data_IF_542959081552
#
_entry.id   IF_542959081552
#
_cell.length_a   1.000
_cell.length_b   1.000
_cell.length_c   1.000
_cell.angle_alpha   90.00
_cell.angle_beta   90.00
_cell.angle_gamma   90.00
#
_symmetry.space_group_name_H-M   'P 1'
#
loop_
_entity.id
_entity.type
_entity.pdbx_description
1 polymer ?
#
# COMPACT_ATOMS: atom_id res chain seq x y z
N UNK A 1 -20.20 7.58 -2.13
CA UNK A 1 -19.48 7.12 -2.34
C UNK A 1 -18.22 6.71 -3.28
N UNK A 2 -18.98 6.39 -4.48
CA UNK A 2 -18.42 5.61 -5.62
C UNK A 2 -18.08 7.40 -6.67
N UNK A 3 -18.45 8.54 -6.40
CA UNK A 3 -18.49 9.48 -7.08
C UNK A 3 -17.23 10.74 -6.42
N UNK A 4 -16.76 10.45 -4.92
CA UNK A 4 -15.89 10.80 -4.41
C UNK A 4 -14.51 10.59 -4.65
N UNK A 5 -14.33 8.61 -5.26
CA UNK A 5 -13.41 8.62 -5.00
C UNK A 5 -12.68 7.90 -6.30
N UNK A 6 -13.55 7.77 -7.13
CA UNK A 6 -13.45 7.34 -8.83
C UNK A 6 -14.05 8.49 -9.62
N UNK A 7 -14.71 9.52 -9.85
CA UNK A 7 -15.07 10.67 -10.16
C UNK A 7 -16.12 10.26 -10.92
N UNK A 8 -17.27 8.97 -10.34
CA UNK A 8 -18.24 8.73 -10.72
C UNK A 8 -18.25 7.81 -11.61
N UNK A 9 -17.12 7.35 -12.09
CA UNK A 9 -16.97 6.04 -13.13
C UNK A 9 -15.61 4.60 -12.23
N UNK A 10 -15.80 3.55 -12.76
CA UNK A 10 -15.09 2.68 -12.41
C UNK A 10 -14.50 2.01 -13.58
N UNK A 11 -14.27 2.86 -14.78
CA UNK A 11 -13.69 2.28 -15.49
C UNK A 11 -11.67 2.72 -15.47
N UNK A 12 -10.82 1.65 -16.31
CA UNK A 12 -9.64 1.54 -15.86
C UNK A 12 -8.89 3.28 -16.07
N UNK A 13 -9.34 3.82 -16.57
CA UNK A 13 -8.59 5.13 -16.98
C UNK A 13 -9.04 5.92 -15.45
N UNK A 14 -10.44 6.55 -15.24
CA UNK A 14 -10.51 6.72 -14.06
C UNK A 14 -10.33 6.06 -12.42
N UNK A 15 -9.86 4.98 -12.52
CA UNK A 15 -9.54 4.38 -11.21
C UNK A 15 -8.15 4.92 -11.48
N UNK A 16 -7.17 4.31 -12.85
CA UNK A 16 -5.80 4.80 -12.61
C UNK A 16 -5.56 6.59 -12.34
N UNK A 17 -7.12 7.13 -12.85
CA UNK A 17 -6.66 8.49 -12.40
C UNK A 17 -6.17 8.76 -11.18
N UNK A 18 -7.42 8.15 -10.02
CA UNK A 18 -7.92 8.17 -9.19
C UNK A 18 -6.69 7.62 -8.34
N UNK A 19 -6.06 6.89 -7.98
CA UNK A 19 -5.24 6.33 -7.82
C UNK A 19 -3.71 6.98 -7.85
N UNK A 20 -3.32 7.73 -8.96
CA UNK A 20 -2.28 8.51 -9.12
C UNK A 20 -2.64 9.99 -8.43
N UNK A 21 -3.59 10.47 -8.52
CA UNK A 21 -4.28 11.60 -7.87
C UNK A 21 -4.01 11.46 -6.30
N UNK A 22 -4.53 10.35 -5.67
CA UNK A 22 -4.57 10.25 -4.43
C UNK A 22 -2.73 10.46 -3.85
N UNK A 23 -1.76 8.87 -4.76
CA UNK A 23 -0.70 9.22 -4.44
C UNK A 23 0.08 10.68 -4.34
N UNK A 24 -0.26 11.62 -5.03
CA UNK A 24 0.44 12.86 -5.34
C UNK A 24 -0.20 13.52 -3.95
N UNK A 25 -1.51 13.39 -4.28
CA UNK A 25 -1.83 14.34 -3.04
C UNK A 25 -1.37 13.75 -1.85
N UNK A 26 -1.17 12.71 -1.42
CA UNK A 26 -0.15 12.29 -0.39
C UNK A 26 1.44 13.39 -0.48
N UNK A 27 2.08 12.76 -1.21
CA UNK A 27 3.18 13.37 -1.52
C UNK A 27 3.44 14.74 -1.09
N UNK A 28 2.18 15.59 -1.85
CA UNK A 28 2.57 16.77 -1.67
C UNK A 28 2.12 17.52 0.14
N UNK A 29 1.13 16.31 0.90
CA UNK A 29 1.06 16.79 2.27
C UNK A 29 1.84 16.73 2.67
N UNK A 30 2.43 16.07 2.97
CA UNK A 30 3.24 15.18 3.78
C UNK A 30 5.17 15.42 3.58
N UNK A 31 5.99 16.27 4.38
CA UNK A 31 6.86 16.70 4.33
C UNK A 31 7.97 15.42 3.72
N UNK A 32 8.87 15.51 2.75
CA UNK A 32 9.82 14.64 1.95
C UNK A 32 10.58 13.93 3.57
N UNK A 33 10.91 14.61 4.17
CA UNK A 33 11.36 14.00 5.55
C UNK A 33 10.87 13.18 6.09
N UNK A 34 9.38 12.82 6.22
CA UNK A 34 8.61 12.42 7.24
C UNK A 34 7.59 11.35 5.85
N UNK A 35 8.17 11.26 4.86
CA UNK A 35 7.29 10.50 3.69
C UNK A 35 8.43 9.34 3.39
N UNK A 36 7.86 8.31 3.38
CA UNK A 36 8.74 6.87 3.16
C UNK A 36 8.10 5.87 2.01
N UNK A 37 8.30 6.34 0.52
CA UNK A 37 7.55 5.63 -0.55
C UNK A 37 8.37 4.32 -0.58
N UNK A 38 7.96 3.25 0.20
CA UNK A 38 8.29 2.18 0.47
C UNK A 38 8.32 1.00 -0.34
N UNK A 39 8.90 0.46 -1.24
CA UNK A 39 8.30 -1.01 -2.32
C UNK A 39 8.67 -1.93 -1.14
N UNK A 40 7.31 -2.97 -0.67
CA UNK A 40 7.30 -4.26 -0.13
C UNK A 40 8.54 -5.53 -0.20
N UNK A 41 8.67 -5.52 -2.05
CA UNK A 41 9.60 -6.32 -2.58
C UNK A 41 10.95 -6.05 -1.67
N UNK A 42 11.83 -4.90 -1.60
CA UNK A 42 12.63 -4.39 -1.20
C UNK A 42 12.72 -4.88 0.30
N UNK A 43 12.10 -5.54 1.36
CA UNK A 43 12.55 -5.77 2.54
C UNK A 43 12.43 -5.29 3.92
N UNK A 44 13.38 -5.44 4.89
CA UNK A 44 13.25 -4.83 5.69
C UNK A 44 14.23 -3.46 5.84
N UNK A 45 15.02 -3.48 4.99
CA UNK A 45 16.49 -2.49 4.77
C UNK A 45 15.96 -0.90 4.95
N UNK A 46 15.22 -0.86 4.20
CA UNK A 46 14.65 0.97 3.72
C UNK A 46 13.81 1.43 4.70
N UNK A 47 12.93 0.32 5.05
CA UNK A 47 12.19 0.85 6.15
C UNK A 47 12.64 1.15 7.66
N UNK A 48 13.70 0.36 8.13
CA UNK A 48 14.44 0.16 9.28
C UNK A 48 15.33 1.34 9.21
N UNK A 49 16.20 1.81 8.02
CA UNK A 49 16.84 2.68 7.54
C UNK A 49 15.97 4.04 7.96
N UNK A 50 15.12 4.15 7.27
CA UNK A 50 14.28 5.64 7.56
C UNK A 50 12.95 5.92 8.96
N UNK A 51 13.06 4.39 9.73
CA UNK A 51 12.94 4.11 10.91
C UNK A 51 14.00 4.74 11.72
N UNK A 52 15.39 4.80 11.53
CA UNK A 52 16.58 4.29 12.21
C UNK A 52 16.18 3.54 13.24
N UNK A 53 15.92 2.37 13.16
CA UNK A 53 15.56 1.38 14.02
C UNK A 53 16.71 0.01 13.47
N UNK A 54 17.11 -0.87 14.07
CA UNK A 54 17.92 -2.24 13.58
C UNK A 54 17.03 -3.01 13.09
N UNK A 55 17.49 -4.00 11.38
CA UNK A 55 16.94 -4.30 10.72
C UNK A 55 16.66 -5.93 11.43
N UNK A 56 15.08 -6.44 11.71
CA UNK A 56 15.12 -7.58 12.62
C UNK A 56 15.50 -9.04 11.70
N UNK A 57 15.97 -9.86 12.43
CA UNK A 57 16.97 -11.01 11.64
C UNK A 57 15.44 -12.00 11.20
N UNK A 58 14.32 -11.42 11.45
CA UNK A 58 13.29 -11.89 11.49
C UNK A 58 12.92 -12.14 9.81
N UNK A 59 12.20 -13.07 8.81
CA UNK A 59 12.03 -12.34 7.72
C UNK A 59 10.92 -11.41 7.26
N UNK A 60 10.75 -10.59 6.20
CA UNK A 60 10.09 -9.63 5.80
C UNK A 60 8.35 -10.59 5.64
N UNK A 61 7.74 -10.09 6.10
CA UNK A 61 6.24 -10.37 6.23
C UNK A 61 5.39 -10.61 5.20
N UNK A 62 5.31 -11.25 4.45
CA UNK A 62 4.17 -11.41 3.37
C UNK A 62 3.01 -12.20 3.56
N UNK A 63 1.82 -11.54 4.51
CA UNK A 63 0.74 -11.79 5.16
C UNK A 63 -0.86 -11.44 4.42
N UNK A 64 -0.38 -10.28 3.03
CA UNK A 64 -1.32 -10.00 2.47
C UNK A 64 -1.49 -10.04 0.99
N UNK A 65 -1.45 -11.67 0.65
CA UNK A 65 -0.79 -11.89 -0.68
C UNK A 65 -2.23 -12.51 -1.19
N UNK A 66 -2.90 -12.21 -2.54
CA UNK A 66 -3.81 -12.41 -2.82
C UNK A 66 -4.30 -13.63 -2.74
N UNK A 67 -3.28 -14.76 -2.70
CA UNK A 67 -3.70 -16.07 -2.22
C UNK A 67 -3.98 -16.08 -0.74
N UNK A 68 -3.26 -15.31 0.42
CA UNK A 68 -4.16 -15.19 1.69
C UNK A 68 -5.25 -14.56 1.86
N UNK A 69 -5.87 -14.07 0.92
CA UNK A 69 -6.75 -13.13 0.55
C UNK A 69 -7.78 -14.03 0.51
N UNK A 70 -8.19 -15.00 -0.55
CA UNK A 70 -9.21 -16.11 -0.92
C UNK A 70 -8.65 -17.17 0.08
N UNK A 71 -7.53 -17.41 1.14
CA UNK A 71 -7.81 -18.45 1.95
C UNK A 71 -8.81 -17.70 2.81
N UNK A 72 -8.58 -16.78 3.48
CA UNK A 72 -9.49 -16.05 4.85
C UNK A 72 -10.86 -15.68 4.17
N UNK A 73 -11.31 -15.33 2.81
CA UNK A 73 -12.54 -15.51 2.56
C UNK A 73 -13.53 -16.97 2.42
N UNK A 74 -12.60 -18.24 2.08
CA UNK A 74 -12.86 -19.46 2.10
C UNK A 74 -13.14 -19.87 3.56
N UNK A 75 -12.35 -19.41 4.25
CA UNK A 75 -12.29 -19.63 5.89
C UNK A 75 -13.31 -19.37 6.64
N UNK A 76 -14.24 -18.12 6.28
CA UNK A 76 -15.47 -17.54 6.57
C UNK A 76 -16.84 -18.16 6.09
N UNK A 77 -16.53 -19.30 5.17
CA UNK A 77 -18.45 -19.82 4.96
C UNK A 77 -18.08 -20.87 5.76
N UNK A 78 -18.03 -21.69 6.88
CA UNK A 78 -17.74 -22.17 8.04
C UNK A 78 -18.39 -22.18 9.24
#
# INVERSE_FOLDING_TARGET
>A
MRDQTFGGKLDRDSVLAAYRSRTEQVKAAIPPERLLVFNVAEGWAPLCEFLNVPVPAAAFPRTNSIEDFWKTLKGAES
#
